data_IF_936543194753
#
_entry.id   IF_936543194753
#
_cell.length_a   1.000
_cell.length_b   1.000
_cell.length_c   1.000
_cell.angle_alpha   90.00
_cell.angle_beta   90.00
_cell.angle_gamma   90.00
#
_symmetry.space_group_name_H-M   'P 1'
#
loop_
_entity.id
_entity.type
_entity.pdbx_description
1 polymer ?
#
# COMPACT_ATOMS: atom_id res chain seq x y z
N UNK A 1 27.30 19.25 0.79
CA UNK A 1 26.22 19.65 1.79
C UNK A 1 24.93 19.17 0.98
N UNK A 2 24.81 17.78 0.09
CA UNK A 2 23.84 17.79 -0.86
C UNK A 2 22.43 17.57 0.07
N UNK A 3 21.47 18.94 -0.89
CA UNK A 3 20.24 18.53 -0.60
C UNK A 3 19.60 17.40 -1.53
N UNK A 4 19.63 16.74 -0.41
CA UNK A 4 18.49 15.67 -1.38
C UNK A 4 17.31 15.89 -1.76
N UNK A 5 17.36 16.09 -3.19
CA UNK A 5 15.87 16.50 -4.23
C UNK A 5 14.90 15.32 -3.47
N UNK A 6 13.92 15.13 -2.68
CA UNK A 6 13.02 14.54 -2.39
C UNK A 6 11.56 14.71 -3.29
N UNK A 7 11.09 13.26 -4.16
CA UNK A 7 10.08 13.73 -4.45
C UNK A 7 8.78 13.41 -3.82
N UNK A 8 7.98 14.09 -3.87
CA UNK A 8 6.56 13.96 -2.82
C UNK A 8 5.77 13.32 -3.76
N UNK A 9 4.74 12.67 -2.83
CA UNK A 9 3.80 12.13 -3.80
C UNK A 9 2.15 12.43 -3.00
N UNK A 10 1.17 12.62 -3.50
CA UNK A 10 -0.25 12.84 -2.84
C UNK A 10 -0.96 12.17 -4.31
N UNK A 11 -1.86 11.11 -3.71
CA UNK A 11 -2.80 10.25 -4.21
C UNK A 11 -4.62 11.08 -4.01
N UNK A 12 -4.81 11.64 -5.30
CA UNK A 12 -5.84 12.78 -5.79
C UNK A 12 -6.97 11.93 -6.00
N UNK A 13 -7.11 10.67 -6.10
CA UNK A 13 -8.49 10.05 -6.58
C UNK A 13 -7.93 8.56 -6.14
N UNK A 14 -8.98 7.71 -6.14
CA UNK A 14 -8.61 6.27 -5.86
C UNK A 14 -9.06 5.75 -4.56
N UNK A 15 -9.07 4.56 -4.76
CA UNK A 15 -9.26 4.00 -2.55
C UNK A 15 -8.25 4.49 -1.96
N UNK A 16 -6.84 5.00 -2.28
CA UNK A 16 -5.76 5.63 -1.19
C UNK A 16 -6.31 7.18 -1.51
N UNK A 17 -7.03 7.80 -1.74
CA UNK A 17 -7.56 9.11 -2.30
C UNK A 17 -6.79 10.29 -0.43
N UNK A 18 -6.18 11.13 -0.88
CA UNK A 18 -5.75 11.74 0.30
C UNK A 18 -4.75 11.52 0.59
N UNK A 19 -3.35 9.71 0.24
CA UNK A 19 -2.64 9.58 0.61
C UNK A 19 -0.91 10.10 0.24
N UNK A 20 -0.49 10.72 1.21
CA UNK A 20 1.03 11.58 1.01
C UNK A 20 2.30 10.66 1.62
N UNK A 21 3.27 10.94 0.68
CA UNK A 21 4.21 10.50 1.20
C UNK A 21 5.80 11.22 0.00
N UNK A 22 6.77 10.69 0.68
CA UNK A 22 7.91 11.10 0.27
C UNK A 22 8.71 9.98 -0.39
N UNK A 23 9.42 9.65 -1.22
CA UNK A 23 10.54 8.79 -1.71
C UNK A 23 11.43 9.63 -1.73
N UNK A 24 13.29 9.16 -1.29
CA UNK A 24 14.14 9.75 -1.59
C UNK A 24 14.79 8.84 -2.94
N UNK A 25 14.06 7.58 -3.29
CA UNK A 25 14.59 6.96 -4.27
C UNK A 25 14.58 8.09 -5.23
N UNK A 26 15.75 7.95 -6.26
CA UNK A 26 15.97 8.15 -7.60
C UNK A 26 15.65 7.58 -8.34
N UNK A 27 14.50 6.66 -8.28
CA UNK A 27 14.00 5.54 -9.20
C UNK A 27 13.03 5.04 -8.21
N UNK A 28 11.41 5.03 -9.02
CA UNK A 28 10.43 4.25 -8.00
C UNK A 28 9.83 3.48 -9.02
N UNK A 29 9.48 2.51 -8.83
CA UNK A 29 7.97 0.98 -9.35
C UNK A 29 6.62 1.38 -8.72
N UNK A 30 6.16 1.61 -9.70
CA UNK A 30 4.88 1.63 -9.03
C UNK A 30 4.17 0.70 -9.57
N UNK A 31 3.10 -0.04 -8.83
CA UNK A 31 2.09 -1.08 -9.04
C UNK A 31 1.48 -2.04 -7.96
N UNK A 32 1.08 -2.96 -8.38
CA UNK A 32 0.16 -3.82 -7.45
C UNK A 32 1.25 -4.31 -6.80
N UNK A 33 2.49 -5.34 -7.62
CA UNK A 33 2.98 -6.14 -6.88
C UNK A 33 3.60 -5.62 -5.86
N UNK A 34 4.50 -6.83 -4.67
CA UNK A 34 4.94 -6.31 -3.44
C UNK A 34 6.22 -6.36 -3.74
N UNK A 35 6.68 -6.63 -4.68
CA UNK A 35 8.35 -5.96 -5.45
C UNK A 35 8.20 -4.77 -5.88
N UNK A 36 7.24 -3.94 -6.14
CA UNK A 36 7.15 -2.32 -6.48
C UNK A 36 7.69 -1.44 -4.92
N UNK A 37 8.47 -0.16 -4.74
CA UNK A 37 8.41 0.72 -4.13
C UNK A 37 7.12 1.06 -3.92
N UNK A 38 6.81 1.86 -4.68
CA UNK A 38 4.76 2.01 -3.79
C UNK A 38 4.02 1.29 -4.76
N UNK A 39 3.13 0.42 -3.47
CA UNK A 39 2.37 -0.57 -3.41
C UNK A 39 0.89 0.42 -3.51
N UNK A 40 0.49 -0.25 -4.40
CA UNK A 40 -0.98 0.12 -4.33
C UNK A 40 -2.06 -0.60 -4.75
N UNK A 41 -3.09 -0.96 -4.14
CA UNK A 41 -4.22 -2.08 -4.36
C UNK A 41 -5.79 -0.97 -5.11
N UNK A 42 -5.67 -0.89 -6.78
CA UNK A 42 -6.38 -0.15 -7.64
C UNK A 42 -6.38 -0.91 -8.76
N UNK A 43 -8.14 -0.83 -9.00
CA UNK A 43 -8.29 -1.29 -10.01
C UNK A 43 -7.76 -0.72 -11.47
N UNK A 44 -7.17 -1.86 -12.39
CA UNK A 44 -6.51 -1.74 -13.58
C UNK A 44 -4.79 -1.28 -13.18
N UNK A 45 -4.89 -1.21 -12.00
CA UNK A 45 -3.32 -1.33 -11.85
C UNK A 45 -2.32 -2.69 -11.78
N UNK A 46 -2.10 -3.06 -13.17
CA UNK A 46 -0.36 -4.09 -13.01
C UNK A 46 0.39 -4.19 -11.76
N UNK A 47 0.83 -5.43 -11.91
CA UNK A 47 1.95 -5.60 -10.72
C UNK A 47 3.14 -4.43 -10.63
N UNK A 48 3.87 -4.38 -11.76
CA UNK A 48 4.58 -3.52 -12.40
C UNK A 48 3.93 -2.33 -13.37
N UNK A 49 3.44 -1.74 -12.99
CA UNK A 49 2.46 -0.16 -13.81
C UNK A 49 3.50 0.40 -14.61
N UNK A 50 4.21 1.23 -13.65
CA UNK A 50 5.06 2.37 -14.45
C UNK A 50 6.42 2.54 -13.03
N UNK A 51 7.46 2.86 -13.96
CA UNK A 51 8.37 3.21 -13.63
C UNK A 51 8.79 5.06 -13.27
N UNK A 52 8.88 5.71 -12.00
CA UNK A 52 9.61 7.19 -12.28
C UNK A 52 10.89 6.86 -12.13
N UNK A 53 11.42 7.65 -12.59
CA UNK A 53 13.23 8.03 -12.41
C UNK A 53 13.50 9.63 -12.48
N UNK A 54 13.56 10.51 -11.09
CA UNK A 54 13.85 11.74 -10.88
C UNK A 54 14.77 12.45 -11.49
N UNK A 55 14.89 13.60 -12.50
CA UNK A 55 15.79 13.97 -13.22
C UNK A 55 15.83 15.33 -12.71
N UNK A 56 15.90 15.74 -11.94
CA UNK A 56 16.03 16.97 -11.27
C UNK A 56 14.80 17.83 -10.83
N UNK A 57 14.05 18.88 -11.43
CA UNK A 57 12.88 19.48 -12.37
C UNK A 57 12.16 18.12 -12.75
N UNK A 58 12.41 17.70 -13.17
CA UNK A 58 11.50 16.25 -13.86
C UNK A 58 12.00 15.06 -13.84
N UNK A 59 10.85 14.40 -14.36
CA UNK A 59 10.92 13.16 -14.34
C UNK A 59 10.31 12.26 -15.91
N UNK A 60 11.24 11.27 -15.76
CA UNK A 60 11.09 9.92 -16.72
C UNK A 60 10.46 9.31 -16.21
N UNK A 61 9.26 8.82 -17.18
CA UNK A 61 8.15 7.78 -17.14
C UNK A 61 8.04 6.99 -17.91
N UNK A 62 8.42 5.42 -17.27
CA UNK A 62 8.06 4.10 -18.37
C UNK A 62 6.52 3.88 -17.84
N UNK A 63 6.57 3.40 -18.89
CA UNK A 63 5.17 2.71 -18.61
C UNK A 63 5.16 1.21 -19.09
N UNK A 64 5.07 0.36 -17.95
CA UNK A 64 5.41 -1.04 -17.76
C UNK A 64 4.28 -1.72 -18.35
N UNK A 65 2.89 -1.47 -17.93
CA UNK A 65 1.60 -1.90 -18.49
C UNK A 65 0.72 -0.57 -19.04
N UNK A 66 -0.54 -1.20 -20.08
CA UNK A 66 -1.13 -0.30 -20.14
C UNK A 66 -1.87 0.61 -19.08
N UNK A 67 -2.32 1.69 -19.57
CA UNK A 67 -3.39 2.83 -18.77
C UNK A 67 -2.50 3.58 -17.97
N UNK A 68 -1.49 3.86 -18.40
CA UNK A 68 -0.52 5.06 -18.21
C UNK A 68 -0.85 6.41 -19.10
N UNK A 69 -1.39 7.11 -17.96
CA UNK A 69 -1.56 8.58 -19.27
C UNK A 69 -1.29 9.79 -18.24
N UNK A 70 -1.10 11.05 -18.54
CA UNK A 70 -0.91 12.31 -18.51
C UNK A 70 -1.96 12.86 -18.30
N UNK A 71 -2.78 13.34 -17.13
CA UNK A 71 -4.03 14.76 -16.74
C UNK A 71 -3.76 15.48 -18.09
N UNK A 72 -4.62 15.28 -19.11
CA UNK A 72 -4.88 16.53 -20.07
C UNK A 72 -3.91 16.15 -21.04
N UNK A 73 -2.50 14.94 -21.31
CA UNK A 73 -2.30 14.37 -22.61
C UNK A 73 -2.57 12.98 -23.05
N UNK A 74 -2.55 13.09 -24.05
CA UNK A 74 -2.58 10.96 -24.58
C UNK A 74 -1.82 9.90 -23.28
N UNK A 75 -2.59 9.08 -23.85
CA UNK A 75 -1.93 7.71 -23.10
C UNK A 75 -0.73 7.92 -23.74
N UNK A 76 -0.11 6.93 -22.81
CA UNK A 76 1.27 6.47 -22.94
C UNK A 76 1.53 4.71 -22.85
N UNK A 77 2.14 4.59 -24.35
CA UNK A 77 1.99 2.95 -24.74
C UNK A 77 3.13 2.29 -24.15
N UNK A 78 2.30 0.87 -23.62
CA UNK A 78 3.31 -0.03 -22.61
C UNK A 78 4.27 -0.44 -22.98
N UNK A 79 5.92 -0.24 -22.65
CA UNK A 79 7.09 0.03 -22.95
C UNK A 79 7.65 1.03 -23.89
N UNK A 80 6.90 2.48 -23.55
CA UNK A 80 7.47 3.75 -23.92
C UNK A 80 7.96 4.36 -23.06
N UNK A 81 8.86 5.50 -22.74
CA UNK A 81 9.41 6.39 -21.83
C UNK A 81 8.99 7.74 -21.98
N UNK A 82 8.59 8.57 -21.36
CA UNK A 82 8.39 10.30 -21.55
C UNK A 82 9.23 10.82 -20.09
N UNK A 83 9.74 11.91 -20.97
CA UNK A 83 10.09 13.00 -19.44
C UNK A 83 9.21 13.89 -19.74
N UNK A 84 8.79 14.70 -18.64
CA UNK A 84 7.60 15.35 -17.91
C UNK A 84 8.49 15.86 -16.99
N UNK A 85 8.10 17.70 -16.86
CA UNK A 85 8.05 18.15 -15.76
C UNK A 85 7.34 18.09 -14.45
N UNK A 86 7.87 18.19 -13.31
CA UNK A 86 6.94 18.32 -12.23
C UNK A 86 6.74 19.80 -12.00
N UNK A 87 5.71 19.93 -11.10
CA UNK A 87 4.63 18.81 -10.46
C UNK A 87 3.85 18.56 -11.74
N UNK A 88 3.74 17.49 -11.60
CA UNK A 88 2.84 16.10 -12.50
C UNK A 88 1.96 15.54 -11.78
N UNK A 89 0.69 15.49 -12.56
CA UNK A 89 -0.56 14.69 -12.36
C UNK A 89 -0.83 13.60 -13.04
N UNK A 90 -0.54 12.40 -12.87
CA UNK A 90 -0.82 10.96 -13.45
C UNK A 90 -1.62 10.15 -13.93
N UNK A 91 -2.38 9.57 -14.63
CA UNK A 91 -3.82 8.21 -14.00
C UNK A 91 -3.16 7.44 -14.58
N UNK A 92 -3.67 6.12 -13.80
CA UNK A 92 -2.93 4.55 -13.33
C UNK A 92 -4.44 4.16 -13.00
N UNK A 93 -4.31 3.20 -14.31
CA UNK A 93 -5.35 2.96 -14.05
C UNK A 93 -6.67 3.54 -13.36
N UNK A 94 -7.12 3.45 -12.62
CA UNK A 94 -8.46 3.95 -12.01
C UNK A 94 -8.26 4.83 -11.21
N UNK A 95 -6.61 5.13 -10.39
CA UNK A 95 -6.09 6.15 -9.62
C UNK A 95 -5.39 7.37 -10.33
N UNK A 96 -5.76 8.74 -9.35
CA UNK A 96 -4.77 9.51 -9.93
C UNK A 96 -3.51 9.87 -8.90
N UNK A 97 -2.48 10.25 -9.68
CA UNK A 97 -1.39 10.61 -8.14
C UNK A 97 -0.74 11.84 -9.05
N UNK A 98 -0.73 12.95 -7.77
CA UNK A 98 0.31 14.03 -8.21
C UNK A 98 1.75 13.63 -7.57
N UNK A 99 2.83 14.21 -8.23
CA UNK A 99 4.32 13.99 -7.53
C UNK A 99 4.46 15.91 -8.01
N UNK A 100 5.32 15.90 -7.13
CA UNK A 100 6.26 17.48 -6.80
C UNK A 100 7.38 16.60 -6.50
N UNK A 101 8.37 18.20 -6.83
CA UNK A 101 9.96 18.42 -5.88
C UNK A 101 9.46 18.60 -4.64
N UNK A 102 9.62 18.59 -3.24
CA UNK A 102 9.99 19.20 -2.21
C UNK A 102 11.36 20.38 -2.44
N UNK A 103 11.49 21.58 -2.91
CA UNK A 103 12.41 22.31 -2.77
C UNK A 103 12.05 22.39 -1.60
N UNK A 104 13.34 22.75 -0.65
CA UNK A 104 13.54 23.25 0.91
C UNK A 104 13.26 24.31 0.45
N UNK A 105 12.69 25.27 1.36
CA UNK A 105 11.70 26.21 2.17
C UNK A 105 12.76 27.77 1.51
N UNK A 106 12.22 28.63 0.16
CA UNK A 106 13.41 29.69 0.02
C UNK A 106 12.95 30.52 1.39
N UNK A 107 13.63 30.78 2.03
CA UNK A 107 14.00 31.68 3.46
C UNK A 107 12.67 32.82 2.83
N UNK A 108 10.96 32.84 3.46
CA UNK A 108 10.25 33.86 3.59
C UNK A 108 10.32 34.65 2.18
N UNK A 109 9.13 34.25 1.22
CA UNK A 109 8.30 35.45 0.89
C UNK A 109 6.90 35.59 1.27
N UNK A 110 6.47 36.26 2.46
CA UNK A 110 5.22 36.83 2.19
C UNK A 110 4.32 37.60 1.30
N UNK A 111 3.61 37.04 0.32
CA UNK A 111 1.97 37.49 -0.20
C UNK A 111 2.44 38.34 -1.48
N UNK A 112 2.27 37.99 -2.02
CA UNK A 112 0.93 39.16 -2.84
C UNK A 112 0.16 38.22 -4.17
N UNK A 113 -1.34 38.12 -4.79
CA UNK A 113 -1.33 37.26 -5.59
C UNK A 113 -1.43 38.38 -6.75
N UNK A 114 -1.23 38.20 -8.00
CA UNK A 114 -1.85 38.04 -9.53
C UNK A 114 -1.59 38.16 -10.82
N UNK A 115 -2.18 37.67 -11.83
CA UNK A 115 -2.12 36.98 -13.31
C UNK A 115 -1.56 38.08 -13.92
N UNK A 116 -1.92 37.95 -15.41
CA UNK A 116 0.22 37.62 -16.01
C UNK A 116 -0.08 38.68 -17.12
N UNK A 117 0.82 39.09 -17.53
CA UNK A 117 1.67 39.53 -19.03
C UNK A 117 3.28 39.50 -18.88
N UNK A 118 3.80 38.83 -19.71
CA UNK A 118 4.35 39.47 -21.22
C UNK A 118 5.86 39.94 -21.38
N UNK A 119 6.53 39.08 -21.92
CA UNK A 119 7.53 39.56 -22.65
C UNK A 119 8.33 40.76 -22.07
N UNK A 120 9.53 40.31 -22.25
CA UNK A 120 11.20 40.87 -22.49
C UNK A 120 12.04 40.12 -21.99
N UNK A 121 13.03 40.52 -23.31
CA UNK A 121 14.39 40.08 -22.73
C UNK A 121 15.14 41.50 -22.73
N UNK A 122 16.10 40.73 -22.27
CA UNK A 122 17.74 42.19 -22.18
C UNK A 122 18.58 41.64 -20.99
N UNK A 123 19.95 40.56 -21.34
CA UNK A 123 20.95 41.22 -21.39
C UNK A 123 22.32 41.91 -20.25
N UNK A 124 22.90 41.05 -19.59
CA UNK A 124 24.40 41.34 -19.73
C UNK A 124 24.83 42.38 -18.11
N UNK A 125 25.10 41.24 -17.31
CA UNK A 125 26.93 42.21 -16.86
C UNK A 125 27.07 41.92 -15.25
N UNK A 126 28.83 40.79 -15.45
CA UNK A 126 29.45 40.92 -14.92
C UNK A 126 29.70 41.59 -13.59
N UNK A 127 29.99 41.43 -12.73
CA UNK A 127 31.27 41.72 -11.78
C UNK A 127 31.93 40.90 -10.60
N UNK A 128 33.30 39.62 -10.55
CA UNK A 128 34.16 39.85 -9.89
C UNK A 128 34.67 40.01 -8.78
N UNK A 129 35.62 39.31 -8.53
CA UNK A 129 35.96 39.55 -7.04
C UNK A 129 36.67 37.82 -6.55
N UNK A 130 38.07 38.02 -6.54
CA UNK A 130 39.26 37.35 -6.10
C UNK A 130 39.39 36.86 -4.85
N UNK A 131 39.76 35.81 -4.87
CA UNK A 131 40.36 35.14 -3.53
C UNK A 131 41.37 34.10 -3.72
N UNK A 132 42.32 33.74 -4.09
CA UNK A 132 43.26 32.72 -3.77
C UNK A 132 43.78 32.46 -2.49
N UNK A 133 44.31 31.28 -2.10
CA UNK A 133 45.63 30.50 -2.16
C UNK A 133 45.10 29.14 -1.22
N UNK A 134 46.10 28.05 -2.09
CA UNK A 134 46.68 26.92 -1.42
C UNK A 134 46.30 26.31 0.16
N UNK A 135 46.50 25.42 -0.02
CA UNK A 135 47.21 24.05 -0.51
C UNK A 135 46.99 23.15 0.68
N UNK A 136 47.88 21.46 0.39
CA UNK A 136 48.55 20.81 0.99
C UNK A 136 47.98 19.41 0.89
N UNK A 137 48.25 18.55 0.68
CA UNK A 137 48.35 16.78 0.65
C UNK A 137 49.54 16.90 1.92
N UNK A 138 48.66 15.58 2.67
CA UNK A 138 49.55 14.82 3.48
C UNK A 138 49.17 13.32 3.86
N UNK A 139 50.02 12.99 3.29
CA UNK A 139 50.27 10.80 3.16
C UNK A 139 50.77 10.38 4.33
N UNK A 140 50.13 9.28 4.91
CA UNK A 140 50.89 7.85 4.62
C UNK A 140 50.26 7.48 5.86
N UNK A 141 50.58 5.62 5.37
CA UNK A 141 50.72 5.03 6.20
C UNK A 141 49.44 3.91 7.14
N UNK A 142 49.15 2.53 6.91
CA UNK A 142 49.92 1.43 6.84
C UNK A 142 49.42 0.37 6.33
N UNK A 143 50.23 -1.23 5.91
CA UNK A 143 49.51 -2.13 5.51
C UNK A 143 49.76 -3.08 6.92
N UNK A 144 49.00 -3.99 7.09
CA UNK A 144 49.73 -5.29 7.19
C UNK A 144 48.10 -6.42 7.42
N UNK A 145 48.33 -7.85 6.98
CA UNK A 145 47.55 -9.04 7.56
C UNK A 145 46.31 -8.88 6.67
N UNK A 146 47.21 -10.44 6.01
CA UNK A 146 46.54 -10.99 5.45
C UNK A 146 45.74 -12.14 6.59
N UNK A 147 45.53 -13.40 7.01
CA UNK A 147 45.20 -14.54 7.45
C UNK A 147 43.36 -15.19 7.33
N UNK A 148 43.86 -16.44 6.57
CA UNK A 148 43.05 -17.01 5.73
C UNK A 148 42.13 -18.67 7.22
N UNK A 149 41.25 -17.99 8.23
CA UNK A 149 40.92 -18.86 9.04
C UNK A 149 39.09 -18.69 9.58
N UNK A 150 38.60 -17.99 8.44
CA UNK A 150 36.98 -17.42 9.66
C UNK A 150 36.29 -18.66 8.55
N UNK A 151 36.06 -19.35 7.96
CA UNK A 151 34.70 -19.80 7.17
C UNK A 151 34.49 -21.13 8.23
N UNK A 152 34.82 -21.41 9.23
CA UNK A 152 34.20 -22.73 9.74
C UNK A 152 33.54 -22.32 11.05
N UNK A 153 33.65 -21.07 11.66
CA UNK A 153 33.04 -20.56 13.34
C UNK A 153 31.77 -19.73 12.62
N UNK A 154 31.94 -19.31 10.85
CA UNK A 154 31.07 -18.50 10.93
C UNK A 154 28.83 -19.08 10.04
N UNK A 155 29.60 -20.44 9.90
CA UNK A 155 28.53 -21.59 9.17
C UNK A 155 27.57 -21.96 10.72
N UNK A 156 28.47 -22.06 11.96
CA UNK A 156 27.78 -22.82 13.43
C UNK A 156 27.12 -21.84 13.76
N UNK A 157 27.69 -20.52 13.95
CA UNK A 157 26.99 -19.13 14.26
C UNK A 157 25.36 -18.80 13.81
N UNK A 158 25.88 -19.14 12.46
CA UNK A 158 24.65 -18.53 11.51
C UNK A 158 23.30 -19.48 11.64
N UNK A 159 23.50 -20.64 11.78
CA UNK A 159 22.61 -21.95 12.03
C UNK A 159 22.09 -21.94 13.66
N UNK A 160 22.52 -21.32 14.64
CA UNK A 160 21.60 -21.15 15.56
C UNK A 160 20.77 -20.10 15.87
N UNK A 161 21.64 -18.63 15.32
CA UNK A 161 20.90 -17.69 15.30
C UNK A 161 19.42 -17.93 13.80
N UNK A 162 19.61 -18.41 12.98
CA UNK A 162 18.92 -18.82 12.30
C UNK A 162 16.92 -19.58 12.83
N UNK A 163 17.40 -20.45 13.65
CA UNK A 163 16.45 -20.88 14.19
C UNK A 163 15.77 -20.50 15.61
N UNK A 164 16.63 -19.53 16.34
CA UNK A 164 16.18 -18.68 17.28
C UNK A 164 15.26 -17.55 16.54
N UNK A 165 16.08 -16.94 15.35
CA UNK A 165 14.74 -16.09 14.61
C UNK A 165 13.33 -16.90 14.56
N UNK A 166 13.54 -18.28 13.89
CA UNK A 166 12.58 -18.38 13.57
C UNK A 166 11.28 -18.79 14.38
N UNK A 167 11.93 -19.56 15.48
CA UNK A 167 10.84 -19.70 16.55
C UNK A 167 10.22 -18.30 17.16
N UNK A 168 11.19 -16.94 17.46
CA UNK A 168 10.60 -15.90 17.73
C UNK A 168 9.56 -15.51 17.06
N UNK A 169 9.63 -15.59 15.12
CA UNK A 169 8.69 -15.32 14.47
C UNK A 169 7.43 -16.31 14.37
N UNK A 170 7.32 -17.76 14.79
CA UNK A 170 6.30 -18.30 15.11
C UNK A 170 5.47 -18.06 16.41
N UNK A 171 6.18 -17.61 17.31
CA UNK A 171 5.89 -17.31 18.49
C UNK A 171 4.80 -16.04 18.20
N UNK A 172 5.61 -15.09 17.48
CA UNK A 172 4.44 -13.97 17.23
C UNK A 172 3.59 -13.74 16.54
N UNK A 173 3.28 -15.03 15.46
CA UNK A 173 2.31 -14.72 14.27
C UNK A 173 1.13 -15.63 15.28
N UNK A 174 1.55 -16.54 16.30
CA UNK A 174 0.56 -17.60 16.47
C UNK A 174 -0.14 -16.71 17.67
N UNK A 175 0.55 -15.54 18.65
CA UNK A 175 0.18 -14.86 19.82
C UNK A 175 -0.68 -14.01 18.45
N UNK A 176 -0.60 -13.10 17.60
CA UNK A 176 -1.08 -12.15 16.66
C UNK A 176 -2.70 -13.44 16.20
N UNK A 177 -2.33 -14.31 15.74
CA UNK A 177 -4.07 -15.01 15.46
C UNK A 177 -4.60 -15.24 16.77
N UNK A 178 -3.90 -15.48 17.85
CA UNK A 178 -4.84 -15.59 19.12
C UNK A 178 -5.98 -14.02 19.37
N UNK A 179 -5.02 -12.85 19.31
CA UNK A 179 -6.07 -11.60 19.50
C UNK A 179 -6.78 -10.87 18.32
N UNK A 180 -6.45 -11.87 16.76
CA UNK A 180 -6.90 -11.72 15.91
C UNK A 180 -8.52 -11.92 15.98
N UNK A 181 -8.42 -13.45 16.34
CA UNK A 181 -9.56 -14.53 16.72
C UNK A 181 -10.42 -13.60 18.03
N UNK A 182 -9.90 -13.29 18.86
CA UNK A 182 -10.22 -12.54 20.27
C UNK A 182 -11.02 -11.16 19.63
N UNK A 183 -10.78 -11.11 18.43
CA UNK A 183 -11.12 -9.23 17.93
C UNK A 183 -12.29 -9.47 17.75
N UNK A 184 -12.69 -11.12 16.47
CA UNK A 184 -13.94 -11.62 16.19
C UNK A 184 -13.83 -11.84 14.61
N UNK A 185 -12.12 -11.34 14.36
CA UNK A 185 -11.80 -11.07 12.62
C UNK A 185 -11.73 -12.39 12.15
N UNK A 186 -12.40 -13.48 12.25
CA UNK A 186 -12.09 -15.00 11.50
C UNK A 186 -11.96 -15.15 10.45
N UNK A 187 -11.75 -14.55 9.41
CA UNK A 187 -11.92 -14.59 7.94
C UNK A 187 -10.08 -13.89 7.85
N UNK A 188 -8.95 -13.31 8.78
CA UNK A 188 -7.99 -13.39 8.95
C UNK A 188 -7.24 -14.46 9.54
N UNK A 189 -6.63 -14.98 8.43
CA UNK A 189 -4.93 -15.59 9.07
C UNK A 189 -4.07 -15.36 8.93
N UNK A 190 -3.21 -15.97 10.11
CA UNK A 190 -1.58 -15.50 10.57
C UNK A 190 -0.60 -16.45 9.90
N UNK A 191 -0.09 -15.88 9.13
CA UNK A 191 1.18 -16.77 8.67
C UNK A 191 2.51 -16.61 9.60
N UNK A 192 3.90 -17.22 9.23
CA UNK A 192 4.76 -17.09 9.45
C UNK A 192 5.93 -17.25 8.57
N UNK A 193 7.00 -16.91 8.18
CA UNK A 193 8.08 -16.76 7.49
C UNK A 193 9.10 -16.11 7.86
N UNK A 194 10.22 -16.81 7.80
CA UNK A 194 12.16 -16.31 7.60
C UNK A 194 11.49 -14.61 8.07
N UNK A 195 11.41 -14.13 9.62
CA UNK A 195 11.65 -12.96 10.01
C UNK A 195 10.41 -12.66 9.68
N UNK A 196 9.66 -12.54 9.09
CA UNK A 196 7.93 -12.13 8.62
C UNK A 196 6.58 -12.65 9.41
N UNK A 197 6.20 -11.60 9.65
CA UNK A 197 4.74 -12.49 10.28
C UNK A 197 3.53 -11.74 8.73
N UNK A 198 3.02 -12.72 8.39
CA UNK A 198 2.08 -12.29 7.26
C UNK A 198 0.62 -12.04 7.95
N UNK A 199 -0.24 -11.54 6.97
CA UNK A 199 -1.88 -11.62 7.69
C UNK A 199 -2.67 -11.58 6.19
N UNK A 200 -3.38 -12.66 5.95
CA UNK A 200 -4.15 -12.72 4.61
C UNK A 200 -5.53 -12.66 5.06
N UNK A 201 -6.57 -12.23 4.11
CA UNK A 201 -8.24 -12.37 4.28
C UNK A 201 -8.90 -11.44 3.87
N UNK A 202 -9.97 -11.20 4.84
CA UNK A 202 -11.19 -9.97 4.46
C UNK A 202 -11.21 -9.56 6.07
N UNK A 203 -11.37 -8.22 6.14
CA UNK A 203 -12.53 -7.15 7.02
C UNK A 203 -13.15 -6.56 6.66
N UNK A 204 -14.22 -6.24 7.52
CA UNK A 204 -15.62 -5.51 6.71
C UNK A 204 -15.18 -4.28 7.33
N UNK A 205 -15.63 -2.88 6.76
CA UNK A 205 -15.72 -1.59 7.13
C UNK A 205 -15.75 -1.22 8.50
N UNK A 206 -16.75 -2.07 9.25
CA UNK A 206 -16.91 -1.92 10.83
C UNK A 206 -15.57 -2.82 11.44
N UNK A 207 -14.85 -3.44 11.34
CA UNK A 207 -14.12 -3.95 12.11
C UNK A 207 -12.41 -3.44 11.47
N UNK A 208 -12.22 -2.76 10.13
CA UNK A 208 -11.32 -2.25 10.04
C UNK A 208 -10.03 -1.03 11.47
N UNK A 209 -11.40 -0.64 11.81
CA UNK A 209 -10.58 0.17 12.79
C UNK A 209 -10.02 -0.74 14.27
N UNK A 210 -10.58 -2.25 14.33
CA UNK A 210 -9.65 -3.10 15.00
C UNK A 210 -8.72 -3.66 14.50
N UNK A 211 -9.31 -3.80 13.17
CA UNK A 211 -7.47 -4.34 12.34
C UNK A 211 -6.88 -3.49 12.73
N UNK A 212 -6.36 -2.15 12.40
CA UNK A 212 -5.50 -1.22 12.71
C UNK A 212 -5.23 -1.37 13.79
N UNK A 213 -5.56 -1.34 14.99
CA UNK A 213 -5.22 -1.71 16.47
C UNK A 213 -4.49 -2.50 16.60
N UNK A 214 -4.85 -4.08 15.97
CA UNK A 214 -4.16 -4.68 16.55
C UNK A 214 -2.71 -4.80 15.48
N UNK A 215 -2.36 -4.40 14.39
CA UNK A 215 -1.66 -3.95 13.66
C UNK A 215 -0.65 -3.19 14.64
N UNK A 216 -1.09 -2.11 14.87
CA UNK A 216 0.07 -0.84 15.88
C UNK A 216 0.50 -1.78 17.40
N UNK A 217 -0.22 -2.58 17.38
CA UNK A 217 0.14 -3.22 18.74
C UNK A 217 1.01 -4.11 18.79
N UNK A 218 1.33 -5.04 17.22
CA UNK A 218 1.59 -6.00 17.33
C UNK A 218 3.00 -5.03 16.60
N UNK A 219 3.02 -4.01 15.91
CA UNK A 219 4.24 -3.34 15.64
C UNK A 219 4.84 -2.59 17.13
N UNK A 220 4.51 -2.09 18.13
CA UNK A 220 4.89 -1.88 19.39
C UNK A 220 5.39 -2.68 19.81
N UNK A 221 5.17 -3.98 20.08
CA UNK A 221 5.42 -5.62 20.77
C UNK A 221 6.50 -5.43 20.39
N UNK A 222 6.73 -5.65 18.91
CA UNK A 222 8.07 -6.25 18.14
C UNK A 222 9.36 -5.24 17.81
N UNK A 223 8.57 -3.85 18.26
CA UNK A 223 9.70 -2.57 18.62
C UNK A 223 9.99 -2.73 17.14
N UNK A 224 9.28 -2.68 15.75
CA UNK A 224 10.00 -3.12 14.40
C UNK A 224 10.99 -3.99 14.18
N UNK A 225 11.43 -4.95 15.09
CA UNK A 225 11.97 -6.33 15.06
C UNK A 225 11.47 -7.45 13.64
N UNK A 226 10.47 -7.77 13.90
CA UNK A 226 9.33 -8.34 13.11
C UNK A 226 8.47 -7.49 12.10
N UNK A 227 8.37 -8.08 10.77
CA UNK A 227 7.84 -7.09 9.97
C UNK A 227 6.50 -7.69 9.96
N UNK A 228 4.88 -7.08 9.87
CA UNK A 228 3.81 -7.50 9.80
C UNK A 228 3.04 -7.17 8.44
N UNK A 229 3.48 -8.15 7.52
CA UNK A 229 3.37 -8.01 5.72
C UNK A 229 1.58 -8.23 6.06
N UNK A 230 0.64 -6.69 5.85
CA UNK A 230 -0.63 -6.73 5.90
C UNK A 230 -1.19 -7.39 4.25
N UNK A 231 -1.59 -8.50 4.03
CA UNK A 231 -2.68 -9.16 2.83
C UNK A 231 -3.56 -8.79 2.81
N UNK A 232 -4.83 -8.21 4.11
CA UNK A 232 -5.66 -7.99 4.47
C UNK A 232 -6.66 -7.43 4.29
N UNK A 233 -7.36 -7.70 2.97
CA UNK A 233 -7.99 -6.75 2.23
C UNK A 233 -9.60 -6.11 3.28
N UNK A 234 -10.26 -4.73 2.56
CA UNK A 234 -11.33 -4.38 2.92
C UNK A 234 -12.75 -5.26 2.56
N UNK A 235 -13.58 -6.27 2.82
CA UNK A 235 -14.34 -6.67 1.51
C UNK A 235 -16.01 -5.62 2.48
N UNK A 236 -16.58 -4.64 1.50
CA UNK A 236 -18.02 -4.56 1.84
C UNK A 236 -18.91 -5.24 2.11
N UNK A 237 -19.54 -5.38 3.21
CA UNK A 237 -20.56 -6.60 3.62
C UNK A 237 -21.87 -6.27 2.79
N UNK A 238 -22.30 -6.84 2.09
CA UNK A 238 -23.61 -6.51 1.58
C UNK A 238 -24.72 -6.75 2.15
N UNK A 239 -25.09 -5.63 2.42
CA UNK A 239 -26.19 -5.57 3.51
C UNK A 239 -27.23 -6.76 2.56
N UNK A 240 -27.55 -7.60 4.33
CA UNK A 240 -28.83 -7.86 3.87
C UNK A 240 -30.11 -7.83 3.13
N UNK A 241 -30.01 -6.64 3.21
CA UNK A 241 -31.62 -6.10 2.61
C UNK A 241 -31.15 -5.91 0.99
N UNK A 242 -29.74 -6.29 0.53
CA UNK A 242 -29.40 -6.19 -0.66
C UNK A 242 -29.43 -7.77 -1.09
N UNK A 243 -29.98 -8.65 -0.81
CA UNK A 243 -30.35 -10.28 -1.28
C UNK A 243 -31.80 -10.30 -1.79
N UNK A 244 -32.10 -10.15 -3.44
CA UNK A 244 -32.99 -10.14 -3.52
C UNK A 244 -33.91 -11.89 -3.38
N UNK A 245 -34.68 -11.67 -2.33
CA UNK A 245 -35.86 -12.55 -2.22
C UNK A 245 -36.72 -12.68 -3.71
N UNK A 246 -36.53 -13.81 -4.46
CA UNK A 246 -37.29 -13.16 -5.38
C UNK A 246 -38.53 -14.61 -4.82
N UNK A 247 -38.44 -15.62 -4.04
CA UNK A 247 -39.79 -15.92 -3.45
C UNK A 247 -39.97 -16.68 -2.29
N UNK A 248 -40.96 -16.73 -1.57
CA UNK A 248 -40.86 -17.76 -0.26
C UNK A 248 -42.17 -18.57 -0.26
N UNK A 249 -41.13 -19.78 0.17
CA UNK A 249 -42.30 -20.76 0.97
C UNK A 249 -42.38 -21.24 2.32
N UNK A 250 -43.43 -21.19 2.53
CA UNK A 250 -44.09 -21.57 3.88
C UNK A 250 -44.74 -22.73 4.32
N UNK A 251 -44.28 -23.99 3.07
CA UNK A 251 -44.50 -25.27 3.38
C UNK A 251 -43.69 -26.13 4.48
N UNK A 252 -44.33 -27.60 4.21
CA UNK A 252 -43.84 -28.27 5.29
C UNK A 252 -42.32 -28.28 5.61
N UNK A 253 -41.65 -28.23 4.57
CA UNK A 253 -40.09 -27.96 4.60
C UNK A 253 -40.18 -26.16 3.88
N UNK A 254 -39.79 -25.31 4.69
CA UNK A 254 -39.82 -23.92 4.19
C UNK A 254 -38.24 -23.73 3.67
N UNK A 255 -38.75 -22.83 2.50
CA UNK A 255 -37.10 -22.34 1.76
C UNK A 255 -37.51 -20.81 0.85
N UNK A 256 -36.61 -20.33 0.72
CA UNK A 256 -36.62 -19.26 -0.40
C UNK A 256 -35.95 -19.54 -1.50
N UNK A 257 -36.43 -18.59 -2.67
CA UNK A 257 -35.59 -18.03 -3.63
C UNK A 257 -35.19 -16.91 -3.89
N UNK A 258 -33.82 -17.45 -4.56
CA UNK A 258 -32.18 -16.54 -4.43
C UNK A 258 -31.77 -16.68 -5.63
N UNK A 259 -31.63 -15.90 -7.13
CA UNK A 259 -31.27 -16.01 -8.09
C UNK A 259 -31.83 -17.25 -8.50
N UNK A 260 -32.83 -17.28 -8.55
CA UNK A 260 -34.02 -18.76 -9.32
C UNK A 260 -33.50 -20.30 -8.66
N UNK A 261 -32.85 -20.03 -7.61
CA UNK A 261 -32.29 -21.20 -6.51
C UNK A 261 -33.03 -21.05 -5.49
N UNK A 262 -32.83 -22.47 -4.92
CA UNK A 262 -33.87 -23.00 -3.66
C UNK A 262 -32.68 -22.72 -2.64
N UNK A 263 -33.21 -22.10 -1.14
CA UNK A 263 -32.20 -22.28 -0.32
C UNK A 263 -33.35 -22.45 0.76
N UNK A 264 -32.66 -23.49 1.81
CA UNK A 264 -33.74 -23.84 2.69
C UNK A 264 -33.25 -23.92 4.16
N UNK A 265 -34.01 -23.60 5.51
CA UNK A 265 -33.50 -23.50 6.87
C UNK A 265 -32.19 -23.91 7.31
N UNK A 266 -31.28 -23.17 7.21
CA UNK A 266 -29.54 -23.98 7.39
C UNK A 266 -28.84 -23.78 6.24
N UNK A 267 -29.09 -23.35 5.32
CA UNK A 267 -28.25 -23.16 3.98
C UNK A 267 -27.56 -22.19 4.29
N UNK A 268 -26.26 -22.41 3.15
CA UNK A 268 -25.36 -20.68 3.53
C UNK A 268 -25.71 -20.42 1.85
N UNK A 269 -25.68 -19.13 1.75
CA UNK A 269 -25.70 -17.86 0.99
C UNK A 269 -24.75 -17.42 0.39
N UNK A 270 -24.98 -17.09 -0.60
CA UNK A 270 -23.50 -15.93 -0.78
C UNK A 270 -23.23 -14.93 -0.19
N UNK A 271 -21.85 -14.68 0.06
CA UNK A 271 -21.67 -14.00 1.64
C UNK A 271 -21.87 -14.54 3.02
N UNK A 272 -21.53 -15.91 3.06
CA UNK A 272 -21.71 -16.21 4.03
C UNK A 272 -22.78 -16.18 5.03
N UNK A 273 -24.04 -15.60 4.90
CA UNK A 273 -25.23 -15.56 5.54
C UNK A 273 -25.65 -17.37 5.63
N UNK A 274 -26.31 -17.53 6.74
CA UNK A 274 -27.17 -19.17 6.96
C UNK A 274 -28.52 -18.27 6.96
N UNK A 275 -29.28 -19.15 6.53
CA UNK A 275 -30.82 -18.92 6.67
C UNK A 275 -31.73 -19.75 7.79
N UNK A 276 -31.24 -18.95 8.95
CA UNK A 276 -32.01 -18.90 10.48
C UNK A 276 -33.35 -19.90 10.50
N UNK A 277 -34.13 -18.68 9.91
CA UNK A 277 -35.84 -19.12 9.84
C UNK A 277 -36.17 -17.92 9.13
N UNK A 278 -37.50 -18.98 8.49
CA UNK A 278 -38.50 -18.20 7.46
C UNK A 278 -39.37 -17.85 8.28
N UNK A 279 -39.72 -16.55 8.79
CA UNK A 279 -41.12 -15.82 9.47
C UNK A 279 -41.98 -15.40 8.62
N UNK A 280 -43.20 -15.03 8.98
CA UNK A 280 -44.51 -14.62 8.29
C UNK A 280 -44.39 -13.73 6.99
N UNK A 281 -43.44 -12.46 7.52
CA UNK A 281 -43.15 -11.20 6.92
C UNK A 281 -41.45 -10.88 6.56
N UNK A 282 -41.05 -11.94 7.14
CA UNK A 282 -39.16 -11.75 7.05
C UNK A 282 -38.33 -13.06 6.90
N UNK A 283 -37.19 -13.05 6.49
CA UNK A 283 -36.32 -14.23 6.76
C UNK A 283 -35.04 -13.37 7.69
N UNK A 284 -34.70 -14.54 9.01
CA UNK A 284 -33.69 -14.10 9.84
C UNK A 284 -32.75 -14.93 9.30
N UNK A 285 -31.34 -14.35 8.91
CA UNK A 285 -30.52 -14.50 8.36
C UNK A 285 -29.24 -14.68 9.23
N UNK A 286 -28.69 -15.84 9.83
CA UNK A 286 -27.36 -15.36 10.71
C UNK A 286 -25.96 -15.92 9.89
N UNK A 287 -25.17 -14.63 10.53
CA UNK A 287 -23.61 -15.16 10.77
C UNK A 287 -22.62 -14.70 11.28
N UNK A 288 -21.63 -15.54 11.79
CA UNK A 288 -21.06 -15.05 12.73
C UNK A 288 -21.27 -14.59 14.26
N UNK A 289 -22.59 -15.15 14.93
CA UNK A 289 -23.70 -14.78 16.03
C UNK A 289 -24.71 -13.51 15.86
N UNK A 290 -24.34 -12.82 14.70
CA UNK A 290 -25.37 -11.51 14.51
C UNK A 290 -26.59 -12.10 13.62
N UNK A 291 -27.51 -11.43 13.64
CA UNK A 291 -29.15 -11.99 13.39
C UNK A 291 -29.28 -10.69 12.20
N UNK A 292 -30.34 -10.68 11.03
CA UNK A 292 -30.55 -9.86 10.80
C UNK A 292 -31.84 -10.32 9.90
N UNK A 293 -32.77 -9.02 9.59
CA UNK A 293 -33.74 -9.74 8.95
C UNK A 293 -34.21 -9.20 7.37
N UNK A 294 -34.51 -10.01 6.92
CA UNK A 294 -34.62 -9.79 5.65
C UNK A 294 -36.19 -9.58 5.07
N UNK A 295 -36.53 -8.59 4.56
CA UNK A 295 -38.33 -7.83 4.52
C UNK A 295 -38.57 -8.88 3.06
N UNK A 296 -39.38 -9.27 2.79
CA UNK A 296 -40.02 -9.49 1.99
C UNK A 296 -41.50 -9.45 1.31
#
# INVERSE_FOLDING_TARGET
MDDAVSLRFEVRSGHYCGLTGKTDLQKCLIGSGFDADLVFVEQGLAPHHLRVTLLGKSIELEALAPGLSIEGNRNIAAGQSVVVPLPVVLLVGEMSIALSVQDAEPPGSTGIPRLPIGVLAMVIISSLGIGALSGTISYLGNASGSSPNSLRAEVASRTISHRADNELTEAAAQELQEEVDRAGLLDVKIGSAKGVVTAEGTVTSESVISWQKLQQSFDRRTKGTLTLVNGVLIKEEKAPSAIAVEAVWHGVQPYIVIDSEKYFVGAILADGWVVERIEDSRVLLSRNGRIAALQY
#
